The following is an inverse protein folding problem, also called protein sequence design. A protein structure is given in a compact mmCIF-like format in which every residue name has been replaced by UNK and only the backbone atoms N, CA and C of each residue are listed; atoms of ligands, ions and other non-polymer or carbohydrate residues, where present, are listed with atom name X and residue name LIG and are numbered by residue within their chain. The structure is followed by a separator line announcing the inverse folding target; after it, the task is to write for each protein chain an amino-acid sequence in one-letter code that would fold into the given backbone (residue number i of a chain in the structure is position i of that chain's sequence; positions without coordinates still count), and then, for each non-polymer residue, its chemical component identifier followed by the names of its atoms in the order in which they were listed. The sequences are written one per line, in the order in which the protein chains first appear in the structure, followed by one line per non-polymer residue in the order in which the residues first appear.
data_IF_468380541568
#
_entry.id   IF_468380541568
#
_cell.length_a   1.000
_cell.length_b   1.000
_cell.length_c   1.000
_cell.angle_alpha   90.00
_cell.angle_beta   90.00
_cell.angle_gamma   90.00
#
_symmetry.space_group_name_H-M   'P 1'
#
loop_
_entity.id
_entity.type
_entity.pdbx_description
1 polymer ?
#
# COMPACT_ATOMS: atom_id res chain seq x y z
N UNK A 1 1.84 3.17 11.35
CA UNK A 1 2.78 3.67 10.45
C UNK A 1 3.20 5.08 11.11
N UNK A 2 4.52 5.11 10.55
CA UNK A 2 5.46 6.55 11.71
C UNK A 2 4.90 7.73 10.13
N UNK A 3 4.25 8.76 10.17
CA UNK A 3 4.46 9.76 8.90
C UNK A 3 5.69 10.45 8.76
N UNK A 4 6.15 10.32 7.86
CA UNK A 4 7.34 11.10 6.98
C UNK A 4 6.78 12.64 7.29
N UNK A 5 8.29 13.61 7.16
CA UNK A 5 7.88 14.98 7.37
C UNK A 5 7.19 15.57 6.17
N UNK A 6 5.99 16.22 6.62
CA UNK A 6 4.95 17.14 5.96
C UNK A 6 4.07 16.10 5.84
N UNK A 7 3.97 15.01 5.73
CA UNK A 7 2.96 13.85 6.09
C UNK A 7 2.05 14.03 7.64
N UNK A 8 0.53 14.00 7.47
CA UNK A 8 -0.37 14.01 9.02
C UNK A 8 -1.54 12.91 9.16
N UNK A 9 -1.58 12.42 10.13
CA UNK A 9 -2.37 11.41 10.42
C UNK A 9 -3.56 11.94 10.31
N UNK A 10 -4.56 11.67 8.81
CA UNK A 10 -5.71 11.68 8.36
C UNK A 10 -6.74 11.11 8.99
N UNK A 11 -7.02 10.34 9.05
CA UNK A 11 -7.82 9.58 9.51
C UNK A 11 -7.61 7.73 10.25
N UNK A 12 -8.13 7.79 11.31
CA UNK A 12 -8.04 6.12 11.92
C UNK A 12 -9.03 5.53 11.98
N UNK A 13 -9.24 4.40 11.82
CA UNK A 13 -10.15 3.49 12.04
C UNK A 13 -9.76 2.39 12.86
N UNK A 14 -9.49 1.91 14.05
CA UNK A 14 -9.25 0.60 15.02
C UNK A 14 -9.98 -0.58 14.98
N UNK A 15 -11.58 -0.09 14.43
CA UNK A 15 -12.18 -1.32 14.40
C UNK A 15 -11.57 -1.85 13.05
N UNK A 16 -10.98 -1.36 12.18
CA UNK A 16 -10.70 -1.92 10.72
C UNK A 16 -8.67 -2.13 10.67
N UNK A 17 -8.54 -1.95 11.57
CA UNK A 17 -6.88 -1.81 11.40
C UNK A 17 -6.72 -0.53 10.41
N UNK A 18 -6.59 0.31 10.26
CA UNK A 18 -6.50 1.21 9.10
C UNK A 18 -6.22 2.85 9.99
N UNK A 19 -5.31 3.50 9.13
CA UNK A 19 -4.70 4.41 9.16
C UNK A 19 -4.50 5.15 8.09
N UNK A 20 -4.70 6.31 7.95
CA UNK A 20 -4.32 7.56 6.27
C UNK A 20 -3.73 8.91 7.05
N UNK A 21 -2.56 8.37 6.10
CA UNK A 21 -1.74 9.65 6.23
C UNK A 21 -1.89 10.49 5.34
N UNK A 22 -1.89 12.11 5.16
CA UNK A 22 -1.98 12.74 4.01
C UNK A 22 -1.03 14.18 4.29
N UNK A 23 -0.84 14.38 3.19
CA UNK A 23 0.33 15.86 2.64
C UNK A 23 -0.34 16.87 2.24
N UNK A 24 -2.00 16.75 2.05
CA UNK A 24 -2.66 16.91 1.02
C UNK A 24 -2.88 17.33 0.02
N UNK A 25 -1.76 16.30 -0.74
CA UNK A 25 -2.34 16.08 -2.16
C UNK A 25 -1.91 14.40 -2.61
N UNK A 26 -1.25 14.34 -2.18
CA UNK A 26 -1.21 12.73 -1.72
C UNK A 26 -1.55 11.89 -0.41
N UNK A 27 -2.34 10.30 -0.37
CA UNK A 27 -2.90 9.64 0.53
C UNK A 27 -2.09 8.25 0.33
N UNK A 28 -1.62 8.49 1.74
CA UNK A 28 -0.73 6.59 2.13
C UNK A 28 -1.82 5.90 2.98
N UNK A 29 -2.64 4.70 2.52
CA UNK A 29 -3.38 4.33 3.21
C UNK A 29 -2.45 2.90 3.83
N UNK A 30 -2.66 2.61 5.45
CA UNK A 30 -2.19 1.49 5.80
C UNK A 30 -3.47 0.25 6.38
N UNK A 31 -3.37 -0.72 6.09
CA UNK A 31 -4.17 -1.97 7.00
C UNK A 31 -3.66 -3.21 6.77
N UNK A 32 -3.80 -4.00 8.30
CA UNK A 32 -3.28 -4.82 8.57
C UNK A 32 -4.65 -5.88 8.66
N UNK A 33 -3.91 -7.15 7.85
CA UNK A 33 -4.63 -8.62 7.40
C UNK A 33 -4.04 -9.77 7.96
N UNK A 34 -4.83 -10.91 7.87
CA UNK A 34 -4.52 -12.01 7.83
C UNK A 34 -4.51 -12.62 6.67
N UNK A 35 -3.59 -13.80 6.35
CA UNK A 35 -3.49 -14.45 5.21
C UNK A 35 -2.89 -15.87 5.89
N UNK A 36 -3.25 -16.72 4.98
CA UNK A 36 -2.53 -17.92 5.16
C UNK A 36 -1.13 -17.95 4.76
N UNK A 37 -0.76 -18.78 6.08
CA UNK A 37 0.98 -19.11 6.21
C UNK A 37 1.74 -19.19 4.85
N UNK A 38 2.54 -19.11 4.69
CA UNK A 38 3.11 -19.41 3.25
C UNK A 38 2.75 -18.54 2.28
N UNK A 39 1.79 -17.61 2.03
CA UNK A 39 1.25 -16.79 0.38
C UNK A 39 2.37 -15.59 0.46
N UNK A 40 2.76 -15.36 -0.57
CA UNK A 40 3.74 -14.69 -0.86
C UNK A 40 3.26 -13.40 -0.92
N UNK A 41 4.09 -12.17 -0.44
CA UNK A 41 3.57 -10.63 -0.71
C UNK A 41 3.40 -10.46 -2.16
N UNK A 42 4.01 -10.99 -3.31
CA UNK A 42 3.39 -10.61 -4.20
C UNK A 42 2.06 -11.40 -5.10
N UNK A 43 1.70 -12.40 -4.51
CA UNK A 43 0.57 -12.93 -4.39
C UNK A 43 -0.86 -11.94 -3.84
N UNK A 44 -0.34 -11.46 -2.66
CA UNK A 44 -1.74 -10.88 -2.19
C UNK A 44 -1.33 -9.50 -3.25
N UNK A 45 -0.28 -8.99 -3.73
CA UNK A 45 -0.30 -7.67 -4.11
C UNK A 45 -0.81 -8.09 -5.45
N UNK A 46 -0.95 -8.70 -6.02
CA UNK A 46 -1.42 -9.41 -7.36
C UNK A 46 -2.91 -9.53 -7.02
N UNK A 47 -3.60 -9.83 -6.27
CA UNK A 47 -4.85 -9.63 -5.65
C UNK A 47 -5.50 -8.77 -5.43
N UNK A 48 -4.97 -8.36 -4.69
CA UNK A 48 -5.34 -6.51 -4.26
C UNK A 48 -5.85 -6.04 -5.77
N UNK A 49 -4.54 -5.61 -6.42
CA UNK A 49 -4.69 -4.96 -7.82
C UNK A 49 -5.53 -5.13 -8.54
N UNK A 50 -6.06 -6.87 -8.92
CA UNK A 50 -7.13 -7.21 -9.27
C UNK A 50 -8.25 -6.70 -8.66
N UNK A 51 -8.34 -6.36 -7.46
CA UNK A 51 -9.86 -6.45 -6.75
C UNK A 51 -9.99 -4.53 -7.02
N UNK A 52 -9.13 -4.31 -7.49
CA UNK A 52 -8.92 -2.35 -7.67
C UNK A 52 -8.96 -2.57 -9.13
N UNK A 53 -8.50 -3.43 -10.09
CA UNK A 53 -8.95 -3.10 -11.31
C UNK A 53 -10.45 -3.23 -11.86
N UNK A 54 -11.41 -4.21 -11.05
CA UNK A 54 -12.53 -4.10 -10.87
C UNK A 54 -13.25 -3.06 -11.06
N UNK A 55 -12.87 -1.85 -9.95
CA UNK A 55 -13.21 -0.78 -9.28
C UNK A 55 -12.98 0.40 -10.20
N UNK A 56 -11.95 0.04 -11.38
CA UNK A 56 -11.22 1.47 -11.84
C UNK A 56 -12.12 0.95 -13.56
N UNK A 57 -12.32 2.09 -14.28
CA UNK A 57 -12.08 2.46 -15.52
C UNK A 57 -10.90 2.75 -16.57
N UNK A 58 -10.93 1.69 -17.49
CA UNK A 58 -9.15 2.20 -18.57
C UNK A 58 -8.22 1.87 -17.34
N UNK A 59 -8.21 0.28 -16.70
CA UNK A 59 -7.17 0.67 -15.66
C UNK A 59 -6.20 -0.37 -16.41
N UNK A 60 -4.86 0.19 -15.86
CA UNK A 60 -3.78 0.06 -16.63
C UNK A 60 -2.84 -0.82 -15.14
N UNK A 61 -2.62 -2.19 -15.11
CA UNK A 61 -1.66 -2.49 -14.25
C UNK A 61 0.25 -2.43 -14.77
N UNK A 62 0.59 -1.60 -13.56
CA UNK A 62 2.35 -2.13 -13.08
C UNK A 62 2.42 -3.65 -13.50
N UNK A 63 4.00 -3.85 -13.51
CA UNK A 63 4.55 -4.93 -13.06
C UNK A 63 4.59 -5.25 -11.81
N UNK A 64 4.14 -6.44 -11.42
CA UNK A 64 4.00 -6.96 -9.59
C UNK A 64 5.85 -7.69 -9.45
N UNK A 65 6.00 -7.30 -8.91
CA UNK A 65 7.79 -7.76 -8.05
C UNK A 65 7.82 -7.74 -6.60
N UNK A 66 8.94 -8.79 -6.37
CA UNK A 66 9.18 -8.74 -4.96
C UNK A 66 10.11 -7.18 -4.67
N UNK A 67 9.47 -6.79 -3.16
CA UNK A 67 10.95 -6.00 -2.94
C UNK A 67 12.01 -6.69 -2.02
N UNK A 68 13.05 -6.93 -2.13
CA UNK A 68 13.89 -7.18 -1.00
C UNK A 68 13.96 -6.13 -0.15
N UNK A 69 13.86 -6.94 1.34
CA UNK A 69 13.79 -5.75 2.55
C UNK A 69 14.85 -6.85 3.42
N UNK A 70 15.90 -7.09 2.79
CA UNK A 70 17.37 -7.69 3.59
C UNK A 70 16.90 -8.40 4.96
N UNK A 71 15.95 -9.58 4.99
CA UNK A 71 15.52 -10.24 6.03
C UNK A 71 14.67 -11.40 5.22
N UNK A 72 14.44 -11.87 5.92
CA UNK A 72 14.23 -13.34 5.33
C UNK A 72 12.55 -14.24 6.29
N UNK A 73 12.19 -12.85 7.37
CA UNK A 73 11.04 -13.61 7.91
C UNK A 73 9.87 -12.76 6.88
N UNK A 74 9.97 -11.51 6.21
CA UNK A 74 8.67 -11.14 5.57
C UNK A 74 9.35 -11.50 4.31
N UNK A 75 7.90 -11.60 3.33
CA UNK A 75 8.00 -11.87 2.01
C UNK A 75 7.03 -10.36 1.79
N UNK A 76 7.75 -9.50 0.92
CA UNK A 76 7.26 -8.02 0.41
C UNK A 76 7.19 -8.47 -1.11
N UNK A 77 5.66 -7.72 -1.29
CA UNK A 77 5.82 -7.66 -3.24
C UNK A 77 5.44 -5.90 -3.10
N UNK A 78 5.75 -5.30 -4.34
CA UNK A 78 4.91 -4.37 -4.61
C UNK A 78 4.48 -4.38 -6.51
N UNK A 79 3.77 -3.35 -6.68
CA UNK A 79 3.27 -3.06 -7.91
C UNK A 79 2.43 -1.93 -8.13
N UNK A 80 1.92 -1.76 -9.35
CA UNK A 80 0.94 -0.51 -9.04
C UNK A 80 -0.07 -0.47 -10.22
N UNK A 81 -0.94 0.22 -10.27
CA UNK A 81 -2.42 0.12 -11.03
C UNK A 81 -2.65 1.91 -11.35
N UNK A 82 -3.06 2.00 -12.76
CA UNK A 82 -3.69 3.62 -12.42
C UNK A 82 -4.95 3.15 -13.81
N UNK A 83 -6.22 4.20 -13.21
CA UNK A 83 -7.16 4.43 -13.71
C UNK A 83 -8.15 5.66 -13.48
N UNK A 84 -9.48 5.06 -13.70
CA UNK A 84 -10.69 6.05 -13.35
C UNK A 84 -11.24 5.55 -12.32
N UNK A 85 -11.37 6.39 -11.14
CA UNK A 85 -12.27 5.82 -9.77
C UNK A 85 -13.15 6.91 -10.25
N UNK A 86 -14.72 6.35 -9.96
CA UNK A 86 -15.75 6.80 -10.02
C UNK A 86 -15.86 7.18 -8.49
N UNK A 87 -16.26 8.68 -7.74
CA UNK A 87 -16.19 9.22 -6.41
C UNK A 87 -17.67 10.03 -6.33
N UNK A 88 -18.09 10.41 -5.15
CA UNK A 88 -19.67 10.78 -4.90
C UNK A 88 -19.68 11.96 -5.68
N UNK A 89 -18.18 12.82 -5.74
CA UNK A 89 -17.33 14.29 -6.25
C UNK A 89 -17.18 14.35 -8.30
N UNK A 90 -17.85 12.87 -8.52
CA UNK A 90 -17.16 12.81 -10.31
C UNK A 90 -16.07 11.29 -10.19
N UNK A 91 -15.63 11.33 -11.04
CA UNK A 91 -14.90 10.17 -12.10
C UNK A 91 -13.02 11.01 -11.71
N UNK A 92 -12.36 10.68 -10.97
CA UNK A 92 -10.77 11.09 -11.09
C UNK A 92 -10.11 9.88 -11.65
N UNK A 93 -9.08 10.22 -12.07
CA UNK A 93 -7.86 9.47 -12.78
C UNK A 93 -6.64 9.73 -11.62
N UNK A 94 -6.55 8.36 -11.34
CA UNK A 94 -6.10 8.03 -10.11
C UNK A 94 -4.60 7.21 -10.68
N UNK A 95 -3.17 6.93 -9.45
CA UNK A 95 -2.38 6.11 -9.37
C UNK A 95 -2.30 5.58 -8.02
N UNK A 96 -2.26 4.20 -8.14
CA UNK A 96 -1.77 3.75 -6.76
C UNK A 96 -0.37 2.93 -6.56
N UNK A 97 0.07 2.79 -5.70
CA UNK A 97 1.69 2.31 -5.91
C UNK A 97 1.15 1.55 -4.01
N UNK A 98 1.36 0.61 -4.67
CA UNK A 98 0.90 -0.61 -3.50
C UNK A 98 2.38 -1.24 -3.07
N UNK A 99 2.52 -1.79 -1.51
CA UNK A 99 3.63 -2.64 -0.79
C UNK A 99 2.52 -3.42 -0.22
N UNK A 100 3.26 -4.74 0.15
CA UNK A 100 1.96 -5.49 1.09
C UNK A 100 3.13 -6.74 1.68
N UNK A 101 3.70 -6.52 2.96
CA UNK A 101 4.40 -7.30 3.55
C UNK A 101 3.30 -8.82 3.79
N UNK A 102 4.05 -10.26 3.66
CA UNK A 102 3.62 -11.19 4.57
C UNK A 102 4.75 -12.04 5.58
N UNK A 103 4.17 -11.91 6.81
CA UNK A 103 5.51 -12.52 7.85
C UNK A 103 4.57 -13.73 7.73
N UNK A 104 6.00 -14.66 7.05
CA UNK A 104 5.90 -16.01 7.18
C UNK A 104 5.74 -17.10 8.17
N UNK A 105 5.71 -16.93 9.22
CA UNK A 105 5.77 -17.28 10.49
C UNK A 105 4.00 -17.54 10.57
N UNK A 106 3.23 -16.78 10.53
CA UNK A 106 1.85 -16.67 10.98
C UNK A 106 0.74 -15.81 10.06
N UNK A 107 1.34 -15.41 8.45
CA UNK A 107 0.61 -14.77 7.85
C UNK A 107 0.06 -13.40 8.28
N UNK A 108 0.19 -12.85 9.37
CA UNK A 108 -0.02 -11.47 9.45
C UNK A 108 0.83 -10.75 8.47
N UNK A 109 -0.03 -9.99 7.35
CA UNK A 109 0.05 -9.15 6.25
C UNK A 109 -0.25 -7.67 6.73
N UNK A 110 0.55 -6.55 6.00
CA UNK A 110 0.61 -5.26 6.21
C UNK A 110 0.68 -5.03 4.85
N UNK A 111 -0.43 -4.37 4.80
CA UNK A 111 -0.92 -3.66 3.28
C UNK A 111 -0.33 -1.96 3.68
N UNK A 112 0.40 -1.43 2.78
CA UNK A 112 0.14 -0.29 2.38
C UNK A 112 -0.02 0.12 0.75
N UNK A 113 -0.49 1.47 0.68
CA UNK A 113 -0.81 2.08 -0.96
C UNK A 113 -0.75 3.56 -0.39
N UNK A 114 0.25 4.07 -1.69
CA UNK A 114 -0.23 5.63 -1.60
C UNK A 114 -0.70 5.78 -3.55
N UNK A 115 -1.66 6.65 -2.85
CA UNK A 115 -2.63 6.51 -4.05
C UNK A 115 -2.36 8.50 -4.09
N UNK A 116 -2.02 8.69 -5.50
CA UNK A 116 -1.70 9.83 -5.69
C UNK A 116 -2.93 10.55 -7.21
N UNK A 117 -3.44 11.88 -7.74
CA UNK A 117 -4.02 11.95 -8.91
C UNK A 117 -2.63 11.30 -9.56
N UNK A 118 -3.68 11.20 -11.00
CA UNK A 118 -2.80 10.25 -11.97
C UNK A 118 -1.72 11.39 -12.76
N UNK A 119 -1.96 12.83 -12.45
CA UNK A 119 -1.01 14.45 -13.32
C UNK A 119 -0.08 14.30 -12.29
N UNK A 120 0.00 13.70 -10.99
CA UNK A 120 1.30 13.83 -10.12
C UNK A 120 2.47 13.34 -10.28
N UNK A 121 3.44 13.85 -9.81
CA UNK A 121 4.84 13.46 -10.08
C UNK A 121 5.36 12.22 -9.17
N UNK A 122 5.23 11.23 -9.90
CA UNK A 122 5.48 10.08 -8.18
C UNK A 122 7.04 10.30 -8.00
N UNK A 123 7.97 11.01 -8.49
CA UNK A 123 9.06 11.48 -8.06
C UNK A 123 9.44 11.87 -6.72
N UNK A 124 8.49 12.81 -6.43
CA UNK A 124 8.09 13.59 -4.89
C UNK A 124 7.53 12.54 -3.59
N UNK A 125 7.19 11.52 -4.11
CA UNK A 125 6.14 10.55 -3.41
C UNK A 125 6.76 9.43 -3.02
N UNK A 126 8.03 8.98 -4.01
CA UNK A 126 8.62 7.66 -3.74
C UNK A 126 9.50 7.42 -2.72
N UNK A 127 10.33 8.73 -2.05
CA UNK A 127 11.01 7.96 -0.93
C UNK A 127 10.29 8.45 0.62
N UNK A 128 9.54 9.02 0.41
CA UNK A 128 8.64 9.54 2.00
C UNK A 128 7.45 7.93 2.10
N UNK A 129 7.23 7.84 0.59
CA UNK A 129 6.31 6.07 1.01
C UNK A 129 7.15 5.26 1.48
N UNK A 130 8.63 5.14 0.81
CA UNK A 130 9.18 4.28 1.10
C UNK A 130 9.86 4.19 2.36
N UNK A 131 9.69 5.27 3.18
CA UNK A 131 10.16 5.32 4.72
C UNK A 131 9.35 5.13 5.07
N UNK A 132 7.94 5.83 4.85
CA UNK A 132 6.63 5.43 5.68
C UNK A 132 6.43 3.75 6.07
N UNK A 133 6.51 2.95 4.44
CA UNK A 133 6.98 1.67 4.52
C UNK A 133 7.65 0.98 5.42
N UNK A 134 8.54 1.47 5.48
CA UNK A 134 10.19 0.89 6.26
C UNK A 134 9.55 0.50 7.82
N UNK A 135 8.59 2.00 8.21
CA UNK A 135 8.75 1.74 9.66
C UNK A 135 7.60 1.18 10.27
N UNK A 136 6.51 0.77 8.86
CA UNK A 136 5.65 -0.46 9.06
C UNK A 136 6.17 -1.97 9.32
N UNK A 137 7.06 -2.37 7.88
CA UNK A 137 7.69 -3.26 7.86
C UNK A 137 8.50 -3.39 9.17
N UNK A 138 9.46 -2.95 9.84
CA UNK A 138 10.12 -2.80 11.44
C UNK A 138 8.93 -3.06 12.48
N UNK A 139 7.84 -2.48 12.66
CA UNK A 139 7.05 -2.74 13.31
C UNK A 139 6.19 -4.44 12.98
N UNK A 140 6.39 -4.78 12.01
CA UNK A 140 5.18 -6.07 11.53
C UNK A 140 6.57 -6.89 12.60
N UNK A 141 7.70 -7.08 12.47
CA UNK A 141 9.08 -7.43 12.82
C UNK A 141 8.99 -7.88 14.60
N UNK A 142 8.29 -6.80 14.90
CA UNK A 142 8.56 -6.12 16.05
C UNK A 142 6.87 -7.21 16.81
N UNK A 143 6.21 -7.56 16.02
CA UNK A 143 4.68 -7.67 16.40
C UNK A 143 4.55 -8.88 17.21
N UNK A 144 4.06 -9.21 18.61
CA UNK A 144 4.24 -10.75 19.59
C UNK A 144 3.54 -11.69 18.17
#
# INVERSE_FOLDING_TARGET
MVPADGWEKAYRDELKNYIELSDGKAIAVDQALRVDTGTKGTDVVSAYLKQLQGKMTGAQLGTVKTLDVQNDKLSVGMGSIRGTRATSQGSVKLNYFVIISVRKSDGLSVLTALITDSSTDPSGYSDPFLQMAESLLNSQLKAP
#
